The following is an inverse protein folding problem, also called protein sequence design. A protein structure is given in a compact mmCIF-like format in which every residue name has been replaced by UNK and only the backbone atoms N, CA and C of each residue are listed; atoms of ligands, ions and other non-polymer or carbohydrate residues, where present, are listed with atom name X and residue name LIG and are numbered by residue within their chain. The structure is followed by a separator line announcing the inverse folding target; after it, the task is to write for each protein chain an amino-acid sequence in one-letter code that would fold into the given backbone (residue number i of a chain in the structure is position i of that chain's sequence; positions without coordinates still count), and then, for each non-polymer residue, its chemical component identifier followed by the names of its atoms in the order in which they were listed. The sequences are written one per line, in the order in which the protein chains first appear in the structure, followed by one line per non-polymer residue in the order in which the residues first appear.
data_IF_175732236233
#
_entry.id   IF_175732236233
#
_cell.length_a   1.000
_cell.length_b   1.000
_cell.length_c   1.000
_cell.angle_alpha   90.00
_cell.angle_beta   90.00
_cell.angle_gamma   90.00
#
_symmetry.space_group_name_H-M   'P 1'
#
loop_
_entity.id
_entity.type
_entity.pdbx_description
1 polymer ?
#
# COMPACT_ATOMS: atom_id res chain seq x y z
N UNK A 1 10.34 22.22 -0.87
CA UNK A 1 8.72 22.36 -1.72
C UNK A 1 8.11 21.98 -0.77
N UNK A 2 6.91 22.55 -0.86
CA UNK A 2 5.77 21.73 0.28
C UNK A 2 4.72 21.50 -0.96
N UNK A 3 4.05 19.76 -0.66
CA UNK A 3 3.04 19.14 -1.58
C UNK A 3 2.03 18.75 -0.66
N UNK A 4 0.73 18.85 -0.76
CA UNK A 4 -0.66 18.77 -0.64
C UNK A 4 -0.59 17.13 -1.13
N UNK A 5 -0.86 16.13 -0.53
CA UNK A 5 -1.32 15.16 -1.09
C UNK A 5 -3.02 15.34 -0.89
N UNK A 6 -3.89 15.11 -1.73
CA UNK A 6 -5.33 15.03 -1.73
C UNK A 6 -6.22 14.21 -2.21
N UNK A 7 -6.54 13.42 -1.08
CA UNK A 7 -7.65 12.18 -1.67
C UNK A 7 -8.97 12.17 -0.97
N UNK A 8 -9.87 11.41 -2.07
CA UNK A 8 -11.00 11.48 -0.90
C UNK A 8 -11.54 10.76 0.49
N UNK A 9 -10.33 9.81 0.74
CA UNK A 9 -10.28 9.33 2.28
C UNK A 9 -8.98 9.52 2.78
N UNK A 10 -8.04 10.02 3.46
CA UNK A 10 -7.38 9.94 4.26
C UNK A 10 -7.37 9.11 5.58
N UNK A 11 -6.11 7.51 6.04
CA UNK A 11 -6.71 6.83 7.04
C UNK A 11 -5.26 7.34 7.34
N UNK A 12 -5.06 8.14 8.41
CA UNK A 12 -3.69 8.04 8.98
C UNK A 12 -2.99 6.81 10.01
N UNK A 13 -3.88 5.92 10.29
CA UNK A 13 -3.40 4.73 10.82
C UNK A 13 -4.78 3.74 10.66
N UNK A 14 -4.67 2.80 9.55
CA UNK A 14 -5.60 2.20 9.84
C UNK A 14 -5.24 0.53 10.69
N UNK A 15 -3.98 0.36 11.50
CA UNK A 15 -4.38 -0.32 12.25
C UNK A 15 -4.73 -0.27 13.45
N UNK A 16 -5.17 1.47 13.93
CA UNK A 16 -5.62 1.80 15.10
C UNK A 16 -7.05 1.86 14.54
N UNK A 17 -8.36 1.29 15.52
CA UNK A 17 -9.82 0.97 14.89
C UNK A 17 -10.51 2.48 15.23
N UNK A 18 -9.65 3.06 16.47
CA UNK A 18 -10.15 4.13 17.21
C UNK A 18 -10.21 5.58 16.00
N UNK A 19 -8.84 5.14 15.39
CA UNK A 19 -8.33 6.19 14.38
C UNK A 19 -9.25 6.75 13.39
N UNK A 20 -9.26 7.91 13.20
CA UNK A 20 -10.56 9.03 12.62
C UNK A 20 -10.01 8.33 11.39
N UNK A 21 -11.18 8.01 10.13
CA UNK A 21 -10.86 8.24 8.48
C UNK A 21 -11.38 10.15 8.33
N UNK A 22 -10.06 10.73 7.43
CA UNK A 22 -10.81 11.78 7.32
C UNK A 22 -10.92 11.50 5.72
N UNK A 23 -12.54 12.66 5.95
CA UNK A 23 -13.16 12.39 4.46
C UNK A 23 -12.67 13.89 4.04
N UNK A 24 -12.72 14.05 2.48
CA UNK A 24 -11.77 15.16 1.75
C UNK A 24 -10.31 15.35 2.65
N UNK A 25 -9.50 14.39 3.08
CA UNK A 25 -8.18 14.57 3.69
C UNK A 25 -7.25 14.50 3.21
N UNK A 26 -6.46 15.42 3.37
CA UNK A 26 -4.66 15.40 2.94
C UNK A 26 -3.62 15.40 3.92
N UNK A 27 -2.38 14.90 2.88
CA UNK A 27 -0.95 14.68 3.92
C UNK A 27 -0.28 16.00 3.31
N UNK A 28 -0.08 17.00 4.09
CA UNK A 28 1.36 17.92 3.80
C UNK A 28 2.51 17.60 3.89
N UNK A 29 3.80 17.45 3.07
CA UNK A 29 4.99 16.78 2.98
C UNK A 29 5.41 17.89 2.53
N UNK A 30 6.89 17.89 3.65
CA UNK A 30 8.15 18.67 3.17
C UNK A 30 9.22 17.96 3.19
N UNK A 31 9.96 17.98 2.05
CA UNK A 31 11.22 16.69 1.62
C UNK A 31 10.54 15.44 1.76
N UNK A 32 11.43 15.28 3.13
CA UNK A 32 10.62 13.67 3.48
C UNK A 32 9.84 13.06 4.28
N UNK A 33 9.66 14.37 5.03
CA UNK A 33 8.27 14.08 6.18
C UNK A 33 7.21 14.45 6.01
N UNK A 34 6.45 14.08 6.68
CA UNK A 34 4.97 14.31 6.82
C UNK A 34 4.95 15.96 7.66
N UNK A 35 4.30 16.98 7.35
CA UNK A 35 4.15 18.14 8.28
C UNK A 35 3.27 18.00 8.68
N UNK A 36 2.20 17.87 8.17
CA UNK A 36 0.75 18.02 8.75
C UNK A 36 -0.26 16.62 8.33
N UNK A 37 -1.50 16.18 8.45
CA UNK A 37 -2.68 15.48 8.05
C UNK A 37 -3.58 16.23 8.71
N UNK A 38 -5.04 16.36 8.33
CA UNK A 38 -5.73 16.62 8.10
C UNK A 38 -7.05 17.15 7.06
N UNK A 39 -7.96 18.15 7.30
CA UNK A 39 -8.83 18.19 6.14
C UNK A 39 -8.16 18.90 5.01
N UNK A 40 -8.69 18.66 3.86
CA UNK A 40 -7.97 19.22 2.79
C UNK A 40 -8.33 20.69 2.92
N UNK A 41 -9.61 21.66 3.24
CA UNK A 41 -9.54 23.09 2.99
C UNK A 41 -8.80 23.32 4.32
N UNK A 42 -8.45 22.81 5.14
CA UNK A 42 -7.98 23.80 6.52
C UNK A 42 -6.42 24.02 5.98
N UNK A 43 -5.69 22.60 5.56
CA UNK A 43 -4.26 22.35 5.23
C UNK A 43 -4.30 23.32 4.06
N UNK A 44 -4.96 23.74 2.56
CA UNK A 44 -4.93 24.28 1.72
C UNK A 44 -4.83 26.03 2.57
N UNK A 45 -5.53 26.43 3.27
CA UNK A 45 -5.73 27.93 3.53
C UNK A 45 -4.70 28.20 4.66
N UNK A 46 -3.99 27.15 4.86
CA UNK A 46 -3.08 27.39 6.00
C UNK A 46 -1.77 26.99 5.05
N UNK A 47 -1.73 26.94 3.78
CA UNK A 47 -0.38 26.57 3.09
C UNK A 47 -0.95 26.78 1.60
N UNK A 48 -1.30 28.08 1.04
CA UNK A 48 -1.36 28.03 -0.16
C UNK A 48 -0.91 28.55 -1.39
N UNK A 49 0.70 27.99 -1.06
CA UNK A 49 1.89 28.19 -1.90
C UNK A 49 2.38 26.65 -1.96
N UNK A 50 1.85 25.79 -1.29
CA UNK A 50 1.72 24.21 -1.25
C UNK A 50 1.47 23.66 -2.78
N UNK A 51 2.64 22.74 -3.75
CA UNK A 51 2.02 22.22 -4.35
C UNK A 51 0.93 20.91 -4.59
N UNK A 52 -0.54 21.28 -4.84
CA UNK A 52 -1.70 20.62 -4.61
C UNK A 52 -1.40 19.41 -5.78
N UNK A 53 -1.31 18.29 -5.33
CA UNK A 53 -1.93 16.92 -5.71
C UNK A 53 -2.73 15.57 -5.79
N UNK A 54 -3.85 16.46 -6.58
CA UNK A 54 -5.49 15.69 -6.32
C UNK A 54 -5.41 14.72 -6.77
N UNK A 55 -5.81 13.04 -5.90
CA UNK A 55 -5.85 12.07 -6.38
C UNK A 55 -7.00 11.72 -6.83
N UNK A 56 -8.02 12.15 -6.61
CA UNK A 56 -9.75 12.05 -7.25
C UNK A 56 -10.78 11.57 -6.12
N UNK A 57 -12.23 11.14 -6.27
CA UNK A 57 -13.32 10.72 -5.63
C UNK A 57 -13.03 9.27 -5.48
N UNK A 58 -12.15 9.03 -5.86
CA UNK A 58 -12.08 7.43 -5.48
C UNK A 58 -10.84 7.01 -5.25
N UNK A 59 -10.28 7.74 -4.36
CA UNK A 59 -9.23 7.40 -3.82
C UNK A 59 -8.76 7.76 -2.32
N UNK A 60 -8.60 6.72 -1.51
CA UNK A 60 -8.20 6.12 -0.30
C UNK A 60 -6.69 6.34 -0.18
N UNK A 61 -6.19 7.67 0.46
CA UNK A 61 -4.50 7.97 1.07
C UNK A 61 -4.27 7.11 2.18
N UNK A 62 -3.09 5.95 2.84
CA UNK A 62 -3.01 5.63 3.58
C UNK A 62 -1.19 5.41 3.91
N UNK A 63 -0.87 4.79 5.37
CA UNK A 63 0.05 4.49 5.18
C UNK A 63 0.63 3.39 4.06
N UNK A 64 2.13 3.27 3.51
CA UNK A 64 2.36 2.47 2.89
C UNK A 64 2.12 0.40 3.43
N UNK A 65 2.42 -0.40 2.30
CA UNK A 65 2.19 -1.72 2.83
C UNK A 65 3.19 -2.17 3.46
N UNK A 66 3.84 -2.85 4.21
CA UNK A 66 4.33 -4.09 4.22
C UNK A 66 4.33 -5.21 3.88
N UNK A 67 5.30 -5.90 2.94
CA UNK A 67 5.24 -7.07 2.15
C UNK A 67 6.21 -8.27 3.54
N UNK A 68 5.07 -8.95 3.84
CA UNK A 68 5.58 -9.79 4.78
C UNK A 68 6.58 -11.01 4.11
N UNK A 69 6.70 -11.60 2.89
CA UNK A 69 7.51 -12.42 1.74
C UNK A 69 8.04 -11.78 1.47
N UNK A 70 8.76 -11.40 1.49
CA UNK A 70 10.02 -10.12 1.05
C UNK A 70 11.23 -10.95 0.92
N UNK A 71 11.64 -11.84 1.67
CA UNK A 71 12.87 -12.54 1.51
C UNK A 71 12.86 -13.56 0.30
N UNK A 72 11.35 -14.19 0.31
CA UNK A 72 11.44 -15.52 -0.54
C UNK A 72 11.15 -15.02 -2.02
N UNK A 73 10.40 -13.46 -2.07
CA UNK A 73 10.05 -13.01 -3.33
C UNK A 73 11.14 -12.29 -4.10
N UNK A 74 12.33 -11.95 -3.91
CA UNK A 74 13.65 -11.01 -3.68
C UNK A 74 14.74 -12.02 -3.92
N UNK A 75 14.43 -13.54 -3.06
CA UNK A 75 15.82 -14.41 -3.37
C UNK A 75 15.78 -15.42 -3.81
N UNK A 76 14.33 -16.24 -3.76
CA UNK A 76 13.63 -17.73 -4.20
C UNK A 76 13.08 -17.47 -5.80
N UNK A 77 12.37 -16.63 -5.41
CA UNK A 77 11.29 -16.26 -6.48
C UNK A 77 11.67 -15.79 -8.23
N UNK A 78 11.87 -15.74 -9.17
CA UNK A 78 12.43 -14.97 -10.32
C UNK A 78 11.33 -14.61 -10.41
N UNK A 79 11.43 -13.20 -10.49
CA UNK A 79 10.22 -12.15 -11.08
C UNK A 79 11.20 -11.88 -12.68
N UNK A 80 10.32 -12.37 -13.98
CA UNK A 80 10.55 -13.07 -15.23
C UNK A 80 11.05 -11.57 -16.12
N UNK A 81 11.77 -10.85 -16.84
CA UNK A 81 11.84 -9.99 -17.81
C UNK A 81 10.55 -10.00 -18.91
N UNK A 82 9.95 -9.01 -19.05
CA UNK A 82 9.22 -9.41 -20.07
C UNK A 82 9.20 -9.90 -21.71
N UNK A 83 10.37 -9.50 -21.82
CA UNK A 83 11.70 -10.01 -23.50
C UNK A 83 11.49 -11.35 -23.26
N UNK A 84 11.40 -11.90 -22.27
CA UNK A 84 11.44 -13.62 -21.92
C UNK A 84 10.32 -14.67 -22.46
N UNK A 85 9.28 -13.73 -22.34
CA UNK A 85 7.45 -14.43 -22.53
C UNK A 85 7.44 -15.42 -21.62
N UNK A 86 7.92 -15.25 -20.84
CA UNK A 86 7.63 -16.56 -19.37
C UNK A 86 6.14 -16.06 -18.44
N UNK A 87 5.98 -14.43 -18.92
CA UNK A 87 4.52 -13.79 -18.39
C UNK A 87 4.87 -13.32 -17.22
N UNK A 88 4.43 -12.51 -16.31
CA UNK A 88 4.09 -11.45 -15.24
C UNK A 88 4.19 -11.86 -13.96
N UNK A 89 4.12 -13.20 -13.51
CA UNK A 89 4.13 -13.62 -12.01
C UNK A 89 5.40 -13.97 -12.33
N UNK A 90 5.81 -13.55 -10.81
CA UNK A 90 7.06 -14.50 -10.26
C UNK A 90 6.61 -16.05 -9.99
N UNK A 91 7.95 -16.43 -10.66
CA UNK A 91 8.23 -17.83 -10.88
C UNK A 91 8.81 -18.81 -9.62
N UNK A 92 7.62 -19.38 -9.02
CA UNK A 92 8.20 -19.59 -7.77
C UNK A 92 9.14 -20.46 -7.35
N UNK A 93 10.44 -20.30 -6.72
CA UNK A 93 11.53 -20.81 -6.69
C UNK A 93 12.35 -20.50 -7.66
N UNK A 94 11.83 -20.10 -8.76
CA UNK A 94 12.57 -20.24 -10.31
C UNK A 94 14.43 -19.75 -10.20
N UNK A 95 14.76 -18.95 -8.66
CA UNK A 95 16.05 -18.50 -8.58
C UNK A 95 16.73 -19.67 -7.86
N UNK A 96 16.77 -20.95 -7.32
CA UNK A 96 16.66 -21.44 -6.25
C UNK A 96 17.97 -23.05 -7.41
N UNK A 97 19.28 -22.97 -7.02
CA UNK A 97 20.46 -23.55 -7.78
C UNK A 97 21.02 -22.12 -8.67
N UNK A 98 20.48 -20.96 -8.80
CA UNK A 98 20.97 -20.17 -9.23
C UNK A 98 22.64 -20.00 -8.53
N UNK A 99 23.33 -19.55 -9.59
CA UNK A 99 24.22 -18.67 -8.89
C UNK A 99 25.27 -17.09 -9.25
N UNK A 100 24.28 -16.89 -10.14
CA UNK A 100 24.20 -15.67 -10.84
C UNK A 100 23.79 -14.60 -10.30
N UNK A 101 24.31 -13.80 -9.33
CA UNK A 101 24.40 -12.52 -9.07
C UNK A 101 23.91 -11.49 -9.71
N UNK A 102 24.51 -11.10 -10.57
CA UNK A 102 23.66 -10.43 -11.89
C UNK A 102 22.38 -10.54 -11.89
N UNK A 103 21.79 -12.00 -12.26
CA UNK A 103 19.89 -12.56 -12.56
C UNK A 103 19.55 -12.13 -11.11
N UNK A 104 20.08 -12.35 -10.00
CA UNK A 104 19.73 -12.48 -8.75
C UNK A 104 19.21 -10.84 -8.82
N UNK A 105 19.68 -9.73 -8.75
CA UNK A 105 20.12 -8.39 -8.64
C UNK A 105 19.07 -7.96 -10.26
N UNK A 106 18.85 -8.28 -10.51
CA UNK A 106 17.34 -7.74 -11.91
C UNK A 106 16.36 -8.62 -11.48
N UNK A 107 16.76 -9.50 -11.44
CA UNK A 107 15.30 -10.11 -10.58
C UNK A 107 14.39 -9.33 -9.38
N UNK A 108 15.07 -9.16 -8.55
CA UNK A 108 14.97 -8.12 -7.16
C UNK A 108 14.54 -6.96 -7.61
N UNK A 109 15.21 -6.13 -8.76
CA UNK A 109 14.63 -4.85 -9.04
C UNK A 109 13.54 -4.90 -9.55
N UNK A 110 13.41 -5.88 -10.30
CA UNK A 110 11.73 -5.73 -10.82
C UNK A 110 11.06 -6.49 -9.91
N UNK A 111 11.08 -7.57 -9.00
CA UNK A 111 10.47 -7.36 -8.09
C UNK A 111 9.76 -6.45 -7.06
N UNK A 112 11.01 -5.49 -6.87
CA UNK A 112 10.84 -4.51 -5.87
C UNK A 112 10.06 -3.30 -7.04
N UNK A 113 10.04 -3.48 -7.98
CA UNK A 113 9.29 -2.44 -9.03
C UNK A 113 7.92 -2.54 -8.98
N UNK A 114 7.69 -3.68 -9.11
CA UNK A 114 6.16 -4.63 -9.08
C UNK A 114 5.60 -3.88 -7.73
N UNK A 115 6.35 -4.29 -6.80
CA UNK A 115 5.57 -4.13 -5.61
C UNK A 115 5.29 -2.45 -5.26
N UNK A 116 6.35 -1.84 -5.78
CA UNK A 116 5.79 -0.36 -5.33
C UNK A 116 4.38 0.06 -6.37
N UNK A 117 3.72 -0.63 -7.28
CA UNK A 117 3.04 -1.21 -8.29
C UNK A 117 1.51 -1.56 -6.81
N UNK A 118 1.94 -1.97 -5.90
CA UNK A 118 1.08 -2.56 -4.53
C UNK A 118 1.03 -1.63 -3.72
N UNK A 119 1.51 -0.76 -3.74
CA UNK A 119 1.64 0.12 -2.47
C UNK A 119 2.54 -0.15 -1.55
N UNK A 120 3.89 -0.70 -1.58
CA UNK A 120 4.78 -1.53 -0.80
C UNK A 120 5.63 -0.35 -0.32
N UNK A 121 5.81 -0.11 0.88
CA UNK A 121 7.03 1.12 1.42
C UNK A 121 7.82 0.19 2.23
N UNK A 122 7.49 -1.08 2.16
CA UNK A 122 8.45 -1.76 3.56
C UNK A 122 8.56 -3.27 3.01
N UNK A 123 9.72 -4.25 3.64
CA UNK A 123 9.61 -5.68 3.07
C UNK A 123 10.24 -6.54 4.27
N UNK A 124 10.03 -7.38 4.20
CA UNK A 124 10.35 -8.38 5.30
C UNK A 124 11.66 -9.64 4.68
N UNK A 125 12.82 -9.06 5.78
CA UNK A 125 13.97 -10.09 5.27
C UNK A 125 14.57 -10.99 6.43
N UNK A 126 15.46 -11.49 6.31
CA UNK A 126 16.74 -11.01 5.68
C UNK A 126 16.91 -11.08 4.37
N UNK A 127 18.24 -10.38 3.88
CA UNK A 127 18.53 -10.65 2.37
C UNK A 127 20.26 -11.57 2.33
N UNK A 128 20.03 -12.32 2.01
CA UNK A 128 21.62 -13.25 1.96
C UNK A 128 22.67 -12.67 0.92
N UNK A 129 21.69 -12.36 -0.20
CA UNK A 129 22.21 -11.81 -1.39
C UNK A 129 22.44 -10.53 -1.33
N UNK A 130 24.16 -10.30 -1.47
CA UNK A 130 24.77 -9.26 -1.68
C UNK A 130 24.29 -8.09 -3.21
N UNK A 131 23.34 -8.66 -4.04
CA UNK A 131 23.11 -7.90 -5.18
C UNK A 131 21.31 -7.83 -4.92
N UNK A 132 21.01 -8.49 -3.79
CA UNK A 132 19.34 -8.28 -3.42
C UNK A 132 19.64 -7.29 -2.37
N UNK A 133 20.69 -7.33 -1.10
CA UNK A 133 20.48 -5.91 -0.38
C UNK A 133 20.80 -5.00 -1.34
N UNK A 134 21.12 -4.94 -2.29
CA UNK A 134 21.67 -3.52 -2.57
C UNK A 134 20.65 -3.08 -3.57
N UNK A 135 19.97 -3.91 -4.57
CA UNK A 135 18.69 -3.57 -4.85
C UNK A 135 17.81 -3.38 -3.89
N UNK A 136 17.34 -3.84 -2.46
CA UNK A 136 16.73 -3.09 -1.79
C UNK A 136 17.10 -2.12 -1.11
N UNK A 137 18.31 -1.78 -0.97
CA UNK A 137 18.92 -0.41 -0.19
C UNK A 137 18.46 0.74 -1.00
N UNK A 138 18.79 0.79 -2.56
CA UNK A 138 18.53 1.49 -3.90
C UNK A 138 17.13 1.28 -3.74
N UNK A 139 16.04 0.80 -3.42
CA UNK A 139 14.73 1.38 -3.60
C UNK A 139 14.12 2.22 -2.46
N UNK A 140 14.72 2.13 -1.49
CA UNK A 140 14.79 3.41 -0.32
C UNK A 140 13.23 2.74 0.39
N UNK A 141 12.85 1.37 0.20
CA UNK A 141 12.15 0.67 1.14
C UNK A 141 12.78 0.15 2.27
N UNK A 142 11.66 0.32 3.48
CA UNK A 142 12.26 0.06 4.48
C UNK A 142 12.69 -1.81 4.78
N UNK A 143 13.32 -2.11 5.55
CA UNK A 143 13.65 -3.54 5.90
C UNK A 143 13.04 -3.82 7.17
N UNK A 144 12.44 -4.89 7.68
CA UNK A 144 11.84 -5.90 8.83
C UNK A 144 12.12 -6.49 8.93
N UNK A 145 12.70 -7.39 10.30
CA UNK A 145 12.20 -8.75 10.12
C UNK A 145 11.15 -9.01 9.66
N UNK A 146 11.52 -10.47 9.16
CA UNK A 146 10.68 -11.62 8.82
C UNK A 146 9.33 -12.27 9.83
N UNK A 147 8.49 -12.00 10.05
CA UNK A 147 7.92 -13.14 10.28
C UNK A 147 7.74 -14.72 10.04
N UNK A 148 7.79 -15.63 10.20
CA UNK A 148 8.34 -17.07 9.50
C UNK A 148 6.73 -17.09 8.68
N UNK A 149 6.69 -17.63 7.68
CA UNK A 149 5.71 -18.42 7.22
C UNK A 149 4.49 -17.69 6.03
N UNK A 150 5.11 -16.57 5.81
CA UNK A 150 4.26 -16.02 4.48
C UNK A 150 4.54 -16.91 2.90
N UNK A 151 3.10 -16.87 2.89
CA UNK A 151 3.55 -17.55 1.26
C UNK A 151 3.22 -16.41 0.14
N UNK A 152 3.74 -16.27 -0.93
CA UNK A 152 4.00 -15.15 -2.36
C UNK A 152 3.33 -15.32 -3.03
N UNK A 153 2.17 -14.28 -2.54
CA UNK A 153 1.43 -13.72 -3.56
C UNK A 153 2.08 -11.73 -3.44
N UNK A 154 2.18 -11.60 -5.19
CA UNK A 154 2.86 -10.40 -5.15
C UNK A 154 2.11 -8.84 -4.17
N UNK A 155 0.97 -9.25 -4.31
CA UNK A 155 -0.25 -8.12 -3.57
C UNK A 155 -0.23 -8.37 -2.36
N UNK A 156 -0.03 -7.52 -1.43
CA UNK A 156 -0.05 -7.93 0.19
C UNK A 156 -1.49 -7.96 0.60
N UNK A 157 -2.20 -7.22 0.07
CA UNK A 157 -3.71 -7.17 1.14
C UNK A 157 -4.28 -8.42 0.01
N UNK A 158 -4.05 -9.39 -1.00
CA UNK A 158 -4.50 -10.58 -1.46
C UNK A 158 -4.03 -11.63 -0.19
N UNK A 159 -2.99 -11.44 0.71
CA UNK A 159 -2.99 -12.38 1.66
C UNK A 159 -2.91 -11.95 3.31
N UNK A 160 -2.85 -10.69 3.24
CA UNK A 160 -3.32 -10.09 4.66
C UNK A 160 -4.81 -8.64 4.71
N UNK A 161 -5.29 -8.93 5.78
CA UNK A 161 -6.17 -7.87 6.07
C UNK A 161 -5.48 -6.33 6.00
N UNK A 162 -6.13 -5.60 5.41
CA UNK A 162 -5.53 -4.02 5.26
C UNK A 162 -4.86 -3.31 6.89
N UNK A 163 -5.87 -3.56 8.01
CA UNK A 163 -5.48 -3.31 8.88
C UNK A 163 -3.85 -3.74 9.75
N UNK A 164 -3.31 -5.05 9.26
CA UNK A 164 -2.18 -5.94 9.24
C UNK A 164 -1.77 -5.69 8.03
N UNK A 165 -2.03 -5.13 6.90
CA UNK A 165 -0.89 -4.79 5.63
C UNK A 165 -0.24 -3.14 5.81
N UNK A 166 -0.26 -2.64 6.60
CA UNK A 166 -0.23 -1.39 6.83
C UNK A 166 1.55 -1.62 7.48
N UNK A 167 2.31 -0.44 7.45
CA UNK A 167 3.66 -0.21 7.91
C UNK A 167 3.32 1.29 8.59
N UNK A 168 3.49 0.75 9.62
CA UNK A 168 3.33 2.52 10.52
C UNK A 168 1.48 2.80 10.68
N UNK A 169 2.01 4.70 10.48
CA UNK A 169 1.15 5.63 10.31
C UNK A 169 1.61 6.56 9.79
N UNK A 170 0.68 7.58 9.33
CA UNK A 170 0.97 8.97 8.17
C UNK A 170 0.96 10.11 9.85
N UNK A 171 1.83 10.30 10.38
CA UNK A 171 1.58 11.25 10.91
C UNK A 171 2.58 12.70 11.08
N UNK A 172 2.26 13.79 11.50
CA UNK A 172 3.34 14.89 11.64
C UNK A 172 4.18 14.38 12.11
N UNK A 173 5.52 14.91 11.78
CA UNK A 173 7.41 14.61 12.13
C UNK A 173 7.36 13.11 11.50
N UNK A 174 6.83 12.57 10.99
CA UNK A 174 6.69 11.08 10.40
C UNK A 174 7.53 11.21 9.12
N UNK A 175 8.18 10.16 8.55
CA UNK A 175 8.34 9.93 7.08
C UNK A 175 6.99 9.57 6.33
N UNK A 176 7.31 10.52 5.26
CA UNK A 176 6.45 10.54 4.13
C UNK A 176 6.02 9.47 3.28
N UNK A 177 6.08 8.23 3.78
CA UNK A 177 6.16 6.80 3.43
C UNK A 177 4.88 6.42 2.84
N UNK A 178 3.83 6.52 2.23
CA UNK A 178 2.34 6.37 2.31
C UNK A 178 1.74 5.93 0.76
N UNK A 179 0.75 5.12 0.40
CA UNK A 179 0.10 4.72 -0.79
C UNK A 179 -1.26 5.62 -0.63
N UNK A 180 -1.54 5.36 -2.03
CA UNK A 180 -3.05 6.12 -2.85
C UNK A 180 -3.86 4.81 -3.39
N UNK A 181 -4.80 4.27 -2.85
CA UNK A 181 -5.49 3.24 -3.21
C UNK A 181 -6.62 3.53 -4.26
N UNK A 182 -7.12 2.95 -4.88
CA UNK A 182 -9.08 3.04 -5.85
C UNK A 182 -9.36 2.29 -4.24
N UNK A 183 -10.48 3.48 -3.77
CA UNK A 183 -11.77 2.55 -3.50
C UNK A 183 -12.54 1.91 -3.85
N UNK A 184 -13.41 0.65 -3.54
CA UNK A 184 -14.58 0.34 -3.70
C UNK A 184 -15.85 0.83 -3.20
N UNK A 185 -16.57 1.65 -3.43
CA UNK A 185 -17.52 2.23 -3.15
C UNK A 185 -18.25 1.06 -2.31
N UNK A 186 -18.54 1.98 -1.02
CA UNK A 186 -19.57 1.04 -0.22
C UNK A 186 -20.41 1.03 -0.44
N UNK A 187 -21.48 0.14 -1.58
CA UNK A 187 -22.67 0.37 -1.71
C UNK A 187 -23.95 0.74 -0.02
N UNK A 188 -23.95 0.57 0.14
CA UNK A 188 -25.18 0.57 1.73
C UNK A 188 -26.11 -0.58 0.79
N UNK A 189 -25.80 -1.85 1.06
CA UNK A 189 -26.90 -2.51 0.74
C UNK A 189 -28.47 -1.74 1.44
N UNK A 190 -29.04 -1.21 0.88
CA UNK A 190 -30.33 -1.06 1.33
C UNK A 190 -31.14 -2.48 1.41
N UNK A 191 -31.92 -2.97 2.02
CA UNK A 191 -32.46 -4.10 2.42
C UNK A 191 -33.72 -3.19 1.20
N UNK A 192 -33.70 -4.31 0.38
CA UNK A 192 -35.36 -4.54 -0.73
C UNK A 192 -35.83 -5.30 -0.20
N UNK A 193 -36.90 -4.66 0.99
CA UNK A 193 -37.98 -5.55 1.69
C UNK A 193 -39.10 -6.36 0.63
N UNK A 194 -38.60 -7.66 0.47
CA UNK A 194 -39.45 -8.19 -0.56
C UNK A 194 -40.59 -8.43 0.19
N UNK A 195 -42.01 -8.25 0.13
CA UNK A 195 -43.07 -8.33 0.70
C UNK A 195 -43.38 -9.61 0.45
N UNK A 196 -43.08 -10.79 1.33
CA UNK A 196 -43.61 -11.99 1.92
C UNK A 196 -43.68 -12.39 2.90
N UNK A 197 -44.21 -13.40 3.80
CA UNK A 197 -44.36 -13.51 5.56
C UNK A 197 -43.22 -13.99 5.71
N UNK A 198 -42.52 -13.49 6.57
CA UNK A 198 -41.74 -14.29 7.66
C UNK A 198 -41.70 -15.93 8.10
N UNK A 199 -40.19 -16.02 7.99
CA UNK A 199 -39.58 -17.25 9.02
C UNK A 199 -38.48 -16.81 9.58
N UNK A 200 -38.52 -16.50 10.93
CA UNK A 200 -37.11 -16.21 11.51
C UNK A 200 -36.24 -17.07 11.58
N UNK A 201 -34.65 -16.26 11.03
CA UNK A 201 -33.03 -16.59 11.52
C UNK A 201 -32.93 -15.83 12.04
N UNK A 202 -32.33 -15.68 13.46
CA UNK A 202 -31.76 -14.46 14.13
C UNK A 202 -30.32 -14.13 13.63
N UNK A 203 -30.11 -13.44 12.76
CA UNK A 203 -28.99 -12.73 12.78
C UNK A 203 -29.44 -10.85 13.20
N UNK A 204 -28.66 -10.37 14.16
CA UNK A 204 -28.51 -9.26 15.22
C UNK A 204 -27.48 -8.44 13.88
N UNK A 205 -28.52 -7.56 13.24
CA UNK A 205 -27.67 -6.65 12.49
C UNK A 205 -27.07 -5.79 13.55
N UNK A 206 -26.18 -5.53 14.27
CA UNK A 206 -26.35 -3.69 14.79
C UNK A 206 -26.13 -2.97 13.72
N UNK A 207 -27.59 -2.18 13.98
CA UNK A 207 -27.64 -0.92 13.08
C UNK A 207 -26.67 0.26 13.29
N UNK A 208 -25.70 0.06 13.35
CA UNK A 208 -24.61 1.39 13.40
C UNK A 208 -22.81 1.08 12.55
N UNK A 209 -23.21 0.95 11.42
CA UNK A 209 -21.43 0.87 10.60
C UNK A 209 -22.28 1.77 9.38
N UNK A 210 -21.32 2.67 9.19
CA UNK A 210 -20.63 3.56 8.07
C UNK A 210 -19.22 2.58 8.21
N UNK A 211 -19.26 2.24 7.40
CA UNK A 211 -18.28 0.66 7.27
C UNK A 211 -17.42 2.34 6.42
N UNK A 212 -15.51 2.01 6.98
CA UNK A 212 -14.48 2.92 7.09
C UNK A 212 -14.09 2.06 5.64
N UNK A 213 -13.66 2.95 4.95
CA UNK A 213 -13.41 2.97 3.68
C UNK A 213 -11.88 2.10 3.42
N UNK A 214 -12.14 0.99 2.60
CA UNK A 214 -11.00 0.34 2.23
C UNK A 214 -10.46 0.61 0.65
N UNK A 215 -8.74 -0.30 0.57
CA UNK A 215 -8.42 -0.09 -0.49
C UNK A 215 -9.17 -1.27 -1.28
N UNK A 216 -9.27 -1.37 -2.61
CA UNK A 216 -9.76 -1.95 -3.80
C UNK A 216 -8.22 -3.23 -3.87
N UNK A 217 -8.53 -4.82 -3.53
CA UNK A 217 -7.59 -5.82 -4.29
C UNK A 217 -6.90 -4.95 -5.71
N UNK A 218 -5.94 -5.25 -6.24
CA UNK A 218 -5.21 -5.28 -7.57
C UNK A 218 -4.54 -4.00 -7.61
N UNK A 219 -3.70 -3.28 -6.49
CA UNK A 219 -2.86 -2.30 -6.89
C UNK A 219 -3.02 -1.28 -6.34
N UNK A 220 -2.02 -0.16 -6.43
CA UNK A 220 -2.19 0.78 -6.18
C UNK A 220 -2.20 2.49 -7.23
N UNK A 221 -2.69 3.49 -6.85
CA UNK A 221 -3.04 4.30 -7.78
C UNK A 221 -1.69 5.27 -7.82
N UNK A 222 -0.49 5.08 -6.43
CA UNK A 222 0.43 5.71 -6.27
C UNK A 222 1.26 5.44 -5.06
N UNK A 223 2.67 5.04 -5.36
CA UNK A 223 3.33 5.03 -3.59
C UNK A 223 4.73 6.37 -3.62
N UNK A 224 4.57 6.90 -2.41
CA UNK A 224 5.51 7.53 -2.16
C UNK A 224 6.11 7.14 -0.97
N UNK A 225 7.54 7.36 -1.21
CA UNK A 225 8.60 6.54 -0.15
C UNK A 225 9.83 7.84 0.02
N UNK A 226 10.09 8.84 1.05
CA UNK A 226 10.56 9.96 1.87
C UNK A 226 9.77 11.01 0.88
N UNK A 227 8.70 11.05 0.81
CA UNK A 227 7.92 12.00 -0.04
C UNK A 227 8.34 12.21 -1.48
N UNK A 228 9.14 11.24 -2.14
CA UNK A 228 9.06 11.41 -3.90
C UNK A 228 8.51 10.22 -4.02
N UNK A 229 7.53 10.75 -5.28
CA UNK A 229 6.47 9.83 -6.03
C UNK A 229 7.12 9.06 -6.86
N UNK A 230 7.37 7.47 -6.44
CA UNK A 230 8.45 6.54 -7.00
C UNK A 230 7.45 5.13 -7.86
N UNK A 231 6.00 5.53 -7.46
CA UNK A 231 5.05 4.83 -8.77
C UNK A 231 3.94 5.59 -8.62
N UNK A 232 3.40 5.65 -10.27
CA UNK A 232 2.05 6.29 -10.49
C UNK A 232 1.50 5.49 -11.67
N UNK A 233 -0.16 4.86 -11.08
CA UNK A 233 -0.40 4.24 -11.95
C UNK A 233 -0.70 5.16 -13.20
N UNK A 234 -0.19 4.61 -14.24
CA UNK A 234 -1.34 5.55 -15.29
C UNK A 234 -2.37 5.11 -15.82
#
# INVERSE_FOLDING_TARGET
MLTLHRAAFVLPDPADPAAPSLPDGAVLVRGEQVEAVGPYPELAAAHPGARVRDWGPGSLLAPGLRHPSGHRLLERDYHPDPREGVGVEPVADGLVGCADEARFGASARRGLQRMLGYGVTAVAGPFERAAVRTAVARSGLAVLPSAAGAVGALDPLAVLPFAEAVHGRVAAGGRADFAVFPVVPVFPVVPVVPVVPVVPVQGVVDGSGEGRPGPAAGGCLATVLGGRLVYRRR
#
